data_IF_517138621720
#
_entry.id   IF_517138621720
#
_cell.length_a   1.000
_cell.length_b   1.000
_cell.length_c   1.000
_cell.angle_alpha   90.00
_cell.angle_beta   90.00
_cell.angle_gamma   90.00
#
_symmetry.space_group_name_H-M   'P 1'
#
loop_
_entity.id
_entity.type
_entity.pdbx_description
1 polymer ?
#
# COMPACT_ATOMS: atom_id res chain seq x y z
N UNK A 1 -11.14 12.37 18.94
CA UNK A 1 -11.22 11.26 17.99
C UNK A 1 -10.97 11.27 17.07
N UNK A 2 -9.74 11.26 15.75
CA UNK A 2 -9.40 11.68 14.58
C UNK A 2 -10.85 11.22 13.49
N UNK A 3 -11.37 12.29 13.37
CA UNK A 3 -12.64 12.40 12.27
C UNK A 3 -12.02 11.66 11.31
N UNK A 4 -12.34 10.56 10.87
CA UNK A 4 -11.96 9.92 9.48
C UNK A 4 -12.92 10.62 8.15
N UNK A 5 -13.04 11.31 8.40
CA UNK A 5 -13.55 12.45 7.71
C UNK A 5 -13.08 12.25 5.95
N UNK A 6 -11.87 11.84 5.97
CA UNK A 6 -10.66 11.86 4.77
C UNK A 6 -11.44 10.56 3.88
N UNK A 7 -11.44 9.56 4.65
CA UNK A 7 -11.75 8.36 3.93
C UNK A 7 -13.75 8.50 3.43
N UNK A 8 -14.41 9.37 4.04
CA UNK A 8 -15.45 9.77 3.34
C UNK A 8 -15.57 10.47 2.33
N UNK A 9 -14.54 11.17 1.91
CA UNK A 9 -14.45 12.55 0.96
C UNK A 9 -13.66 11.47 -0.33
N UNK A 10 -12.81 10.51 0.06
CA UNK A 10 -12.58 9.69 -1.07
C UNK A 10 -14.04 9.06 -1.71
N UNK A 11 -14.44 8.27 -0.96
CA UNK A 11 -15.43 8.02 -1.44
C UNK A 11 -16.77 8.50 -1.64
N UNK A 12 -17.36 9.53 -1.64
CA UNK A 12 -18.15 9.92 -2.26
C UNK A 12 -17.81 10.91 -3.26
N UNK A 13 -16.18 10.70 -3.78
CA UNK A 13 -15.85 11.56 -5.25
C UNK A 13 -15.64 10.71 -6.04
N UNK A 14 -16.96 10.73 -6.91
CA UNK A 14 -17.13 9.85 -8.00
C UNK A 14 -15.98 10.12 -8.85
N UNK A 15 -15.61 11.44 -9.10
CA UNK A 15 -14.59 11.70 -10.43
C UNK A 15 -13.05 10.90 -9.72
N UNK A 16 -13.19 11.29 -8.33
CA UNK A 16 -11.75 10.43 -8.00
C UNK A 16 -11.57 9.07 -7.88
N UNK A 17 -12.83 8.51 -7.47
CA UNK A 17 -13.20 6.87 -7.64
C UNK A 17 -12.80 6.41 -9.11
N UNK A 18 -13.90 7.50 -10.11
CA UNK A 18 -13.74 6.68 -11.69
C UNK A 18 -11.99 6.89 -11.67
N UNK A 19 -11.14 8.23 -11.43
CA UNK A 19 -9.93 8.46 -11.60
C UNK A 19 -9.05 7.06 -11.06
N UNK A 20 -9.24 6.70 -10.12
CA UNK A 20 -8.61 5.28 -9.45
C UNK A 20 -8.75 4.48 -10.05
N UNK A 21 -10.49 3.70 -10.65
CA UNK A 21 -10.32 2.76 -11.40
C UNK A 21 -9.66 2.45 -12.68
N UNK A 22 -9.42 4.10 -13.85
CA UNK A 22 -8.86 4.10 -14.75
C UNK A 22 -7.43 4.24 -14.80
N UNK A 23 -6.96 5.22 -14.05
CA UNK A 23 -5.24 5.49 -13.99
C UNK A 23 -4.75 4.57 -13.28
N UNK A 24 -5.08 4.40 -12.08
CA UNK A 24 -4.45 3.40 -11.08
C UNK A 24 -3.65 2.23 -11.85
N UNK A 25 -4.87 1.03 -12.70
CA UNK A 25 -3.65 0.19 -13.28
C UNK A 25 -2.51 1.07 -13.95
N UNK A 26 -2.83 1.67 -15.12
CA UNK A 26 -2.00 2.63 -16.10
C UNK A 26 -0.65 3.22 -15.27
N UNK A 27 -0.60 3.81 -14.55
CA UNK A 27 0.14 3.76 -13.19
C UNK A 27 1.07 3.07 -12.91
N UNK A 28 0.48 1.64 -12.42
CA UNK A 28 0.59 0.83 -11.24
C UNK A 28 2.22 -0.15 -12.27
N UNK A 29 1.40 -0.18 -13.53
CA UNK A 29 2.21 -0.93 -15.05
C UNK A 29 3.63 0.22 -15.09
N UNK A 30 3.31 1.25 -15.30
CA UNK A 30 4.55 2.05 -15.06
C UNK A 30 5.58 1.91 -14.53
N UNK A 31 5.04 1.82 -12.94
CA UNK A 31 5.75 1.82 -11.82
C UNK A 31 6.51 0.24 -11.91
N UNK A 32 5.71 -0.92 -12.47
CA UNK A 32 6.44 -2.02 -13.12
C UNK A 32 7.68 -1.88 -13.98
N UNK A 33 7.06 -1.03 -14.93
CA UNK A 33 8.15 -0.85 -16.06
C UNK A 33 9.69 -0.13 -15.39
N UNK A 34 9.33 0.69 -15.11
CA UNK A 34 10.73 1.76 -14.11
C UNK A 34 11.33 0.80 -13.47
N UNK A 35 10.86 -0.49 -12.51
CA UNK A 35 11.35 -1.31 -11.33
C UNK A 35 11.75 -2.37 -12.37
N UNK A 36 11.24 -2.52 -13.54
CA UNK A 36 11.52 -3.79 -13.63
C UNK A 36 13.12 -4.04 -14.81
N UNK A 37 13.81 -5.21 -14.11
CA UNK A 37 15.33 -5.53 -15.25
C UNK A 37 14.43 -7.13 -16.11
N UNK A 38 15.06 -7.12 -16.84
CA UNK A 38 14.81 -8.46 -17.72
C UNK A 38 13.54 -8.99 -17.47
N UNK A 39 12.60 -8.15 -17.69
CA UNK A 39 11.44 -8.78 -17.67
C UNK A 39 10.92 -9.22 -15.93
N UNK A 40 12.12 -9.08 -14.73
CA UNK A 40 11.43 -9.35 -13.69
C UNK A 40 11.54 -8.25 -12.51
N UNK A 41 10.30 -7.92 -12.10
CA UNK A 41 9.87 -6.82 -11.35
C UNK A 41 11.20 -6.69 -10.02
N UNK A 42 11.11 -5.40 -9.56
CA UNK A 42 12.34 -5.52 -8.40
C UNK A 42 11.53 -4.81 -7.18
N UNK A 43 12.07 -5.04 -5.65
CA UNK A 43 10.75 -4.82 -4.99
C UNK A 43 10.82 -3.83 -4.56
N UNK A 44 11.85 -2.33 -5.31
CA UNK A 44 11.77 -0.85 -4.84
C UNK A 44 10.13 -0.70 -5.77
N UNK A 45 9.76 -1.02 -6.56
CA UNK A 45 8.11 -1.19 -7.33
C UNK A 45 7.24 -0.63 -5.64
N UNK A 46 7.69 -1.08 -4.67
CA UNK A 46 6.53 -0.81 -3.66
C UNK A 46 6.60 0.83 -3.58
N UNK A 47 8.03 1.44 -3.42
CA UNK A 47 7.98 2.60 -3.12
C UNK A 47 7.66 3.61 -4.22
N UNK A 48 7.51 3.45 -5.72
CA UNK A 48 7.14 4.19 -6.54
C UNK A 48 5.24 4.23 -6.72
N UNK A 49 4.95 2.80 -6.11
CA UNK A 49 3.64 2.82 -6.23
C UNK A 49 3.25 3.37 -5.10
N UNK A 50 3.50 3.86 -3.94
CA UNK A 50 3.73 4.22 -2.70
C UNK A 50 3.51 5.71 -2.85
N UNK A 51 4.73 6.18 -4.06
CA UNK A 51 4.83 7.67 -4.33
C UNK A 51 3.70 8.10 -5.20
N UNK A 52 2.93 7.07 -6.20
CA UNK A 52 1.53 7.51 -7.10
C UNK A 52 0.62 7.45 -6.08
N UNK A 53 0.21 6.64 -4.73
CA UNK A 53 -0.77 6.92 -4.00
C UNK A 53 -0.87 8.26 -3.57
N UNK A 54 0.42 8.52 -2.94
CA UNK A 54 0.88 9.96 -2.32
C UNK A 54 0.58 11.18 -3.14
N UNK A 55 0.69 11.28 -4.61
CA UNK A 55 0.40 12.19 -5.56
C UNK A 55 -0.85 12.31 -5.71
N UNK A 56 -1.72 10.61 -5.57
CA UNK A 56 -3.28 10.88 -5.77
C UNK A 56 -3.66 11.74 -4.73
N UNK A 57 -3.30 11.19 -2.89
CA UNK A 57 -3.55 12.20 -2.09
C UNK A 57 -3.49 14.02 -2.35
N UNK A 58 -2.10 14.06 -2.44
CA UNK A 58 -1.78 15.59 -2.90
C UNK A 58 -3.18 16.25 -4.14
N UNK A 59 -3.67 15.56 -5.01
CA UNK A 59 -4.28 16.03 -6.32
C UNK A 59 -5.28 16.09 -5.64
N UNK A 60 -6.16 14.72 -4.34
CA UNK A 60 -7.07 15.43 -3.74
C UNK A 60 -7.68 16.36 -2.51
N UNK A 61 -6.56 16.37 -1.97
CA UNK A 61 -6.62 17.13 -0.74
C UNK A 61 -5.78 18.67 -0.65
N UNK A 62 -4.43 18.55 -1.75
CA UNK A 62 -3.63 19.77 -1.41
C UNK A 62 -2.10 19.34 -0.89
N UNK A 63 -1.70 19.82 -1.39
CA UNK A 63 0.10 19.69 -0.85
C UNK A 63 0.15 20.12 0.40
N UNK A 64 -0.62 21.13 1.07
CA UNK A 64 -0.17 21.92 2.35
C UNK A 64 -1.16 20.97 3.59
N UNK A 65 -1.83 20.17 2.51
CA UNK A 65 -2.83 18.95 3.73
C UNK A 65 -1.73 17.88 3.87
N UNK A 66 -0.81 17.06 2.92
CA UNK A 66 0.19 16.29 2.99
C UNK A 66 1.40 16.56 3.93
N UNK A 67 2.14 15.78 4.86
CA UNK A 67 3.43 15.74 4.69
C UNK A 67 3.94 14.57 4.66
N UNK A 68 5.24 14.68 3.71
CA UNK A 68 5.77 13.15 3.15
C UNK A 68 7.32 13.25 3.88
N UNK A 69 7.23 14.28 4.66
CA UNK A 69 8.91 14.33 5.00
C UNK A 69 9.47 13.26 6.10
N UNK A 70 9.06 12.08 6.02
CA UNK A 70 9.44 10.92 7.01
C UNK A 70 10.47 10.17 7.10
N UNK A 71 11.03 9.74 7.83
CA UNK A 71 11.96 8.73 7.96
C UNK A 71 11.71 7.91 7.00
N UNK A 72 12.85 7.03 6.04
CA UNK A 72 12.65 5.56 5.23
C UNK A 72 12.18 4.67 6.95
N UNK A 73 12.85 4.83 7.86
CA UNK A 73 12.91 4.13 8.96
C UNK A 73 11.79 4.63 10.11
N UNK A 74 10.73 4.68 9.54
CA UNK A 74 10.06 5.35 10.25
C UNK A 74 8.61 4.09 10.25
N UNK A 75 8.37 3.67 11.60
CA UNK A 75 7.50 2.12 11.45
C UNK A 75 6.09 2.62 11.05
N UNK A 76 5.93 1.89 10.16
CA UNK A 76 4.17 1.83 9.75
C UNK A 76 3.90 3.42 8.72
N UNK A 77 3.98 4.37 9.33
CA UNK A 77 3.60 5.83 8.68
C UNK A 77 4.38 5.84 7.63
N UNK A 78 3.73 6.18 5.78
CA UNK A 78 4.54 6.47 5.03
C UNK A 78 3.76 7.59 4.48
N UNK A 79 2.93 8.52 4.97
CA UNK A 79 2.24 9.83 5.10
C UNK A 79 1.62 10.28 5.62
N UNK A 80 1.46 11.73 6.37
CA UNK A 80 0.30 12.12 7.07
C UNK A 80 -0.34 13.49 6.44
N UNK A 81 -1.67 13.25 6.70
CA UNK A 81 -2.74 13.63 6.13
C UNK A 81 -3.29 14.37 6.69
N UNK A 82 -3.52 16.04 6.91
CA UNK A 82 -4.25 16.94 8.21
C UNK A 82 -4.02 16.30 9.79
N UNK A 83 -2.99 15.92 10.00
CA UNK A 83 -2.24 15.14 11.06
C UNK A 83 -3.03 13.95 10.91
N UNK A 84 -3.36 12.93 10.24
CA UNK A 84 -3.36 11.75 10.22
C UNK A 84 -2.37 10.82 9.30
N UNK A 85 -2.13 10.03 10.80
CA UNK A 85 -0.87 9.04 9.70
C UNK A 85 -1.56 7.61 9.55
N UNK A 86 -1.00 7.51 8.02
CA UNK A 86 -1.59 6.28 6.73
C UNK A 86 -0.20 5.71 6.48
N UNK A 87 -0.23 3.98 6.52
CA UNK A 87 0.34 3.61 5.91
C UNK A 87 0.22 2.90 4.43
N UNK A 88 0.24 3.03 3.73
CA UNK A 88 0.31 2.40 2.55
C UNK A 88 1.29 1.40 2.32
N UNK A 89 0.25 0.36 1.71
CA UNK A 89 0.59 -0.91 1.43
C UNK A 89 0.19 -1.00 0.03
N UNK A 90 1.26 -2.44 -0.83
CA UNK A 90 0.48 -2.60 -2.26
C UNK A 90 1.26 -4.30 -2.03
N UNK A 91 0.51 -5.43 -2.51
CA UNK A 91 0.03 -6.31 -2.74
C UNK A 91 -0.24 -6.94 -4.46
N UNK A 92 0.55 -7.78 -4.85
CA UNK A 92 0.55 -8.61 -6.02
C UNK A 92 0.09 -9.91 -5.70
N UNK A 93 -1.24 -10.17 -6.69
CA UNK A 93 -1.84 -11.59 -6.52
C UNK A 93 -2.53 -11.55 -4.91
N UNK A 94 -1.85 -13.20 -4.61
CA UNK A 94 -2.21 -13.35 -3.39
C UNK A 94 -1.07 -13.22 -1.86
N UNK A 95 0.13 -12.65 -2.46
CA UNK A 95 1.16 -12.56 -1.58
C UNK A 95 0.89 -11.92 -0.36
N UNK A 96 1.38 -12.28 1.07
CA UNK A 96 1.13 -11.94 2.24
C UNK A 96 1.64 -10.46 2.26
N UNK A 97 0.63 -9.28 3.08
CA UNK A 97 1.09 -8.06 3.05
C UNK A 97 1.69 -8.07 4.66
N UNK A 98 3.16 -7.49 4.09
CA UNK A 98 4.08 -7.15 5.54
C UNK A 98 3.51 -6.33 6.64
N UNK A 99 3.62 -6.54 7.92
CA UNK A 99 3.83 -5.50 8.92
C UNK A 99 5.10 -4.90 9.33
N UNK A 100 6.09 -5.87 8.98
CA UNK A 100 7.59 -5.00 9.36
C UNK A 100 8.80 -5.98 8.48
N UNK A 101 9.42 -5.36 8.10
CA UNK A 101 10.57 -6.14 7.28
C UNK A 101 11.71 -6.90 7.96
N UNK A 102 11.15 -7.49 8.90
CA UNK A 102 12.21 -8.04 10.25
C UNK A 102 12.54 -9.83 10.18
N UNK A 103 13.52 -10.18 9.36
CA UNK A 103 13.97 -11.67 9.27
C UNK A 103 14.23 -12.27 10.40
N UNK A 104 14.77 -11.72 11.38
CA UNK A 104 15.11 -11.79 12.76
C UNK A 104 14.19 -12.55 13.59
N UNK A 105 14.45 -13.71 13.62
CA UNK A 105 13.49 -14.25 14.51
C UNK A 105 12.93 -14.10 15.56
N UNK A 106 13.98 -13.30 16.75
CA UNK A 106 13.84 -13.04 18.02
C UNK A 106 13.11 -11.75 17.84
N UNK A 107 13.89 -10.90 17.01
CA UNK A 107 12.92 -9.72 16.46
C UNK A 107 11.38 -9.38 16.63
N UNK A 108 11.49 -10.26 15.00
CA UNK A 108 10.33 -10.74 14.48
C UNK A 108 8.61 -11.19 16.08
N UNK A 109 9.47 -12.13 16.83
CA UNK A 109 9.02 -12.38 18.17
C UNK A 109 7.99 -11.11 18.78
N UNK A 110 9.19 -10.59 19.45
CA UNK A 110 9.27 -9.13 19.92
C UNK A 110 8.63 -8.07 19.29
N UNK A 111 8.35 -7.93 17.80
CA UNK A 111 7.42 -6.98 17.36
C UNK A 111 6.01 -7.77 17.82
N UNK A 112 5.75 -9.21 17.20
CA UNK A 112 4.22 -9.73 17.30
C UNK A 112 3.66 -9.53 18.71
N UNK A 113 4.64 -9.54 19.44
CA UNK A 113 4.13 -9.67 21.00
C UNK A 113 3.36 -8.09 21.62
N UNK A 114 4.40 -7.53 20.84
CA UNK A 114 4.28 -5.79 21.04
C UNK A 114 2.99 -5.10 20.55
N UNK A 115 2.90 -5.47 18.91
CA UNK A 115 2.61 -4.92 18.08
C UNK A 115 1.37 -4.33 18.46
N UNK A 116 0.80 -3.27 17.81
CA UNK A 116 -0.37 -2.43 17.98
C UNK A 116 -0.91 -2.12 17.14
N UNK A 117 -1.56 -1.35 15.88
CA UNK A 117 -1.61 -0.53 15.10
C UNK A 117 -2.02 0.53 15.74
N UNK A 118 -1.43 1.72 15.25
CA UNK A 118 -1.20 3.12 15.27
C UNK A 118 -1.56 3.97 13.80
N UNK A 119 -1.62 3.49 12.55
CA UNK A 119 -2.45 4.35 11.76
C UNK A 119 -3.22 3.94 10.93
N UNK A 120 -3.94 4.56 9.88
CA UNK A 120 -5.03 3.68 9.16
C UNK A 120 -4.13 3.23 7.79
N UNK A 121 -4.74 2.15 6.76
CA UNK A 121 -3.89 1.45 6.03
C UNK A 121 -4.63 1.82 4.49
N UNK A 122 -4.13 2.18 3.59
CA UNK A 122 -4.38 2.10 2.41
C UNK A 122 -3.89 0.82 1.59
N UNK A 123 -4.52 0.06 1.02
CA UNK A 123 -3.74 -1.06 0.60
C UNK A 123 -4.39 -1.26 -0.91
N UNK A 124 -3.51 -1.40 -1.71
CA UNK A 124 -3.64 -1.76 -3.17
C UNK A 124 -3.58 -2.87 -3.58
N UNK A 125 -4.56 -3.89 -4.05
CA UNK A 125 -4.02 -5.18 -4.23
C UNK A 125 -4.54 -5.54 -5.56
N UNK A 126 -3.39 -6.08 -5.91
CA UNK A 126 -3.17 -5.83 -8.02
C UNK A 126 -3.28 -7.02 -8.14
N UNK A 127 -4.50 -6.91 -9.03
CA UNK A 127 -4.32 -8.88 -9.74
C UNK A 127 -4.24 -8.43 -10.86
N UNK A 128 -3.40 -8.71 -12.08
CA UNK A 128 -3.73 -8.52 -13.51
C UNK A 128 -4.92 -9.28 -14.34
N UNK A 129 -5.10 -8.80 -14.90
CA UNK A 129 -6.35 -9.73 -15.93
C UNK A 129 -7.57 -10.25 -15.19
N UNK A 130 -7.75 -9.53 -14.14
CA UNK A 130 -8.94 -9.65 -13.16
C UNK A 130 -9.48 -8.92 -12.92
N UNK A 131 -10.63 -8.75 -12.16
CA UNK A 131 -11.22 -7.24 -11.03
C UNK A 131 -11.16 -7.67 -9.73
N UNK A 132 -10.73 -9.01 -9.16
CA UNK A 132 -10.69 -9.46 -8.06
C UNK A 132 -9.70 -9.03 -7.04
N UNK A 133 -9.19 -7.77 -7.43
CA UNK A 133 -7.89 -6.59 -6.77
C UNK A 133 -8.88 -5.18 -6.45
N UNK A 134 -7.84 -4.85 -5.47
CA UNK A 134 -8.59 -3.41 -5.49
C UNK A 134 -8.03 -2.31 -5.07
N UNK A 135 -8.27 -1.35 -4.34
CA UNK A 135 -8.23 -0.13 -3.50
C UNK A 135 -9.01 -0.08 -2.27
N UNK A 136 -8.34 -0.35 -1.56
CA UNK A 136 -8.58 -0.18 -0.15
C UNK A 136 -8.30 0.88 0.80
N UNK A 137 -9.15 1.52 2.29
CA UNK A 137 -8.98 1.84 3.00
C UNK A 137 -9.73 1.47 4.29
N UNK A 138 -8.42 0.98 4.98
CA UNK A 138 -8.82 0.32 5.97
C UNK A 138 -8.74 1.23 7.55
N UNK A 139 -9.70 1.36 8.26
CA UNK A 139 -9.59 2.02 9.68
C UNK A 139 -8.82 1.54 10.55
N UNK A 140 -8.12 2.25 11.32
CA UNK A 140 -7.53 2.38 12.39
C UNK A 140 -8.18 1.15 13.66
N UNK A 141 -9.20 1.46 13.39
CA UNK A 141 -10.61 0.91 14.66
C UNK A 141 -10.43 -0.36 14.08
N UNK A 142 -10.94 -0.55 12.68
CA UNK A 142 -11.03 -1.89 12.02
C UNK A 142 -9.79 -2.60 12.42
N UNK A 143 -8.75 -2.34 12.66
CA UNK A 143 -7.63 -3.05 12.57
C UNK A 143 -7.24 -3.28 13.78
N UNK A 144 -7.57 -2.48 14.92
CA UNK A 144 -7.95 -3.02 16.35
C UNK A 144 -9.50 -3.76 16.93
N UNK A 145 -10.29 -4.13 16.14
CA UNK A 145 -11.27 -4.71 16.53
C UNK A 145 -10.24 -5.94 16.08
N UNK A 146 -9.99 -6.05 14.20
CA UNK A 146 -9.73 -7.45 14.67
C UNK A 146 -8.32 -8.26 15.27
N UNK A 147 -7.51 -6.70 15.74
CA UNK A 147 -6.07 -7.65 16.52
C UNK A 147 -7.00 -7.94 17.88
N UNK A 148 -8.23 -7.60 18.75
CA UNK A 148 -8.72 -7.63 19.50
C UNK A 148 -9.14 -9.39 19.74
N UNK A 149 -9.73 -9.71 18.22
CA UNK A 149 -10.49 -10.92 17.85
C UNK A 149 -9.55 -11.89 17.69
N UNK A 150 -8.83 -11.47 17.26
CA UNK A 150 -7.38 -12.55 16.70
C UNK A 150 -5.97 -13.04 17.87
N UNK A 151 -6.08 -12.00 18.15
CA UNK A 151 -4.88 -12.05 19.27
C UNK A 151 -3.53 -11.69 18.87
N UNK A 152 -3.15 -13.36 19.17
CA UNK A 152 -1.59 -13.69 18.47
C UNK A 152 -1.80 -14.07 17.26
N UNK A 153 -3.22 -14.51 16.49
CA UNK A 153 -3.91 -15.07 14.66
C UNK A 153 -3.65 -13.80 14.39
N UNK A 154 -3.40 -12.41 14.85
CA UNK A 154 -3.19 -11.04 13.42
C UNK A 154 -2.11 -11.06 13.33
N UNK A 155 -0.76 -11.60 13.58
CA UNK A 155 0.65 -11.77 12.67
C UNK A 155 1.20 -13.13 12.81
N UNK A 156 1.58 -13.18 11.46
CA UNK A 156 2.33 -14.15 11.18
C UNK A 156 3.82 -14.47 11.41
N UNK A 157 4.40 -15.01 11.63
CA UNK A 157 6.10 -15.37 11.82
C UNK A 157 6.41 -15.41 10.50
N UNK A 158 7.79 -15.00 9.46
CA UNK A 158 8.24 -15.41 8.37
C UNK A 158 8.54 -17.00 8.92
N UNK A 159 7.99 -17.41 7.65
CA UNK A 159 8.57 -19.09 7.40
C UNK A 159 9.89 -19.65 7.96
N UNK A 160 10.02 -20.53 8.37
CA UNK A 160 11.61 -20.20 8.97
C UNK A 160 12.59 -21.68 7.98
N UNK A 161 13.25 -21.72 7.94
CA UNK A 161 14.02 -22.59 6.21
C UNK A 161 13.74 -22.07 5.01
N UNK A 162 13.05 -20.32 5.05
CA UNK A 162 12.71 -20.17 3.50
C UNK A 162 13.24 -18.82 3.79
N UNK A 163 13.17 -18.27 2.64
CA UNK A 163 13.58 -16.47 1.76
C UNK A 163 12.76 -15.36 2.35
N UNK A 164 11.94 -15.62 3.61
CA UNK A 164 10.84 -14.78 4.19
C UNK A 164 11.56 -13.17 3.87
N UNK A 165 10.41 -12.62 3.83
CA UNK A 165 11.45 -10.95 3.66
C UNK A 165 10.76 -10.02 5.59
N UNK A 166 9.60 -10.53 5.53
CA UNK A 166 9.28 -10.03 7.21
C UNK A 166 7.97 -10.69 7.90
N UNK A 167 7.51 -10.19 8.60
CA UNK A 167 6.29 -10.54 9.55
C UNK A 167 5.13 -10.01 8.65
N UNK A 168 4.32 -10.70 8.77
CA UNK A 168 2.90 -10.58 7.69
C UNK A 168 1.71 -10.57 8.57
N UNK A 169 0.81 -9.70 8.14
CA UNK A 169 -0.37 -9.61 8.51
C UNK A 169 -0.84 -11.23 8.26
N UNK A 170 -1.55 -12.17 9.14
CA UNK A 170 -1.85 -13.22 9.01
C UNK A 170 -3.43 -12.97 8.15
N UNK A 171 -3.56 -14.44 6.99
CA UNK A 171 -4.40 -14.32 5.84
C UNK A 171 -6.30 -14.17 6.77
N UNK A 172 -6.63 -14.91 7.88
CA UNK A 172 -7.54 -14.66 8.53
C UNK A 172 -7.64 -13.08 8.84
N UNK A 173 -6.55 -12.07 9.52
CA UNK A 173 -6.54 -11.01 9.70
C UNK A 173 -6.68 -10.12 8.41
N UNK A 174 -5.93 -10.56 7.57
CA UNK A 174 -6.65 -9.64 5.96
C UNK A 174 -8.02 -10.20 5.82
N UNK A 175 -8.61 -10.88 5.65
CA UNK A 175 -9.49 -11.52 4.95
C UNK A 175 -10.43 -10.77 5.67
N UNK A 176 -10.44 -10.45 7.31
CA UNK A 176 -11.33 -9.63 7.79
C UNK A 176 -11.50 -8.69 7.74
N UNK A 177 -10.27 -7.96 7.64
CA UNK A 177 -10.05 -6.61 7.27
C UNK A 177 -10.60 -5.89 5.90
N UNK A 178 -10.54 -6.43 5.24
CA UNK A 178 -10.69 -6.56 3.77
C UNK A 178 -12.50 -6.64 3.64
N UNK A 179 -13.49 -7.23 4.78
CA UNK A 179 -14.17 -7.58 4.71
C UNK A 179 -15.08 -6.87 5.37
N UNK A 180 -14.57 -5.91 6.00
CA UNK A 180 -15.18 -5.35 7.06
C UNK A 180 -16.13 -3.93 6.90
N UNK A 181 -17.32 -4.20 7.20
CA UNK A 181 -18.28 -2.83 6.84
C UNK A 181 -17.86 -1.55 6.79
N UNK A 182 -16.94 -1.50 7.71
CA UNK A 182 -16.33 -0.09 7.57
C UNK A 182 -14.85 0.15 6.97
N UNK A 183 -14.38 -0.99 6.35
CA UNK A 183 -13.62 -0.88 4.71
C UNK A 183 -14.20 -0.29 3.86
N UNK A 184 -13.26 1.12 3.25
CA UNK A 184 -13.93 1.32 2.24
C UNK A 184 -13.25 0.59 0.97
N UNK A 185 -13.87 -0.06 0.47
CA UNK A 185 -13.57 -0.26 -1.59
C UNK A 185 -13.53 0.21 -2.38
N UNK A 186 -12.66 0.44 -3.17
CA UNK A 186 -13.17 0.59 -4.51
C UNK A 186 -12.49 -0.76 -5.77
N UNK A 187 -13.53 -1.67 -5.92
CA UNK A 187 -12.78 -2.44 -7.36
C UNK A 187 -12.33 -1.82 -8.28
N UNK A 188 -11.14 -2.69 -8.78
CA UNK A 188 -10.63 -2.05 -9.52
C UNK A 188 -10.43 -3.01 -10.91
N UNK A 189 -10.45 -3.05 -11.94
CA UNK A 189 -10.34 -4.20 -13.28
C UNK A 189 -8.92 -3.73 -14.11
N UNK A 190 -7.66 -4.64 -13.50
CA UNK A 190 -6.47 -4.58 -13.71
C UNK A 190 -6.11 -5.41 -15.02
N UNK A 191 -6.58 -4.31 -15.90
CA UNK A 191 -5.77 -4.33 -17.43
C UNK A 191 -4.38 -4.02 -17.98
N UNK A 192 -3.87 -4.63 -18.57
CA UNK A 192 -2.72 -4.11 -18.81
C UNK A 192 -2.76 -3.33 -20.30
N UNK A 193 -2.43 -2.51 -20.28
CA UNK A 193 -2.47 -1.20 -21.57
C UNK A 193 -1.09 -1.43 -22.61
N UNK A 194 -1.08 -1.27 -23.47
CA UNK A 194 0.51 -0.79 -24.74
C UNK A 194 0.94 0.57 -24.36
N UNK A 195 2.43 0.82 -23.39
CA UNK A 195 2.85 1.74 -22.90
C UNK A 195 4.13 1.87 -23.05
N UNK A 196 4.00 2.34 -24.36
CA UNK A 196 5.38 3.24 -24.30
C UNK A 196 6.05 4.13 -23.46
N UNK A 197 7.27 3.40 -22.93
CA UNK A 197 8.04 3.84 -21.53
C UNK A 197 9.12 3.90 -21.89
N UNK A 198 10.09 4.79 -21.84
CA UNK A 198 11.47 4.66 -21.58
C UNK A 198 12.32 5.05 -20.59
N UNK A 199 12.39 4.05 -19.67
CA UNK A 199 13.24 4.39 -18.60
C UNK A 199 14.14 5.33 -18.30
N UNK A 200 15.14 5.42 -19.46
CA UNK A 200 16.30 5.94 -19.80
C UNK A 200 16.26 7.84 -20.17
N UNK A 201 15.15 7.67 -20.96
CA UNK A 201 15.28 9.25 -21.60
C UNK A 201 15.59 10.36 -20.83
N UNK A 202 14.79 10.50 -19.58
CA UNK A 202 14.91 11.38 -18.97
C UNK A 202 16.49 11.75 -18.50
N UNK A 203 17.07 10.66 -18.35
CA UNK A 203 18.70 10.74 -18.02
C UNK A 203 19.53 10.75 -18.89
N UNK A 204 19.15 10.33 -20.12
CA UNK A 204 19.51 10.55 -21.63
C UNK A 204 19.73 12.07 -21.77
N UNK A 205 18.69 13.01 -21.81
CA UNK A 205 18.14 14.48 -21.77
C UNK A 205 19.01 15.05 -21.00
N UNK A 206 19.63 14.79 -19.65
CA UNK A 206 20.16 15.67 -18.64
C UNK A 206 21.89 15.48 -19.13
N UNK A 207 22.38 14.28 -19.12
CA UNK A 207 23.40 14.02 -19.76
C UNK A 207 23.66 14.55 -21.42
N UNK A 208 22.90 14.95 -22.06
CA UNK A 208 22.51 15.75 -23.35
C UNK A 208 22.41 17.21 -23.14
N UNK A 209 22.47 17.95 -21.56
CA UNK A 209 22.53 19.31 -21.73
C UNK A 209 23.91 19.64 -21.82
N UNK A 210 23.77 20.65 -22.48
CA UNK A 210 25.41 21.86 -22.48
C UNK A 210 25.06 22.51 -21.17
#
# INVERSE_FOLDING_TARGET
MANNDYISKISKDDILVSKIKVLLPKLFQIAEIESSRAGKIGMEVGTIRERIIVAMLIHKFGKEKIYTQLPATEPETDVILDGNEISIKTITGNGGVKAVWTVDASKANEFIENYTPKCDIILVKICWGTNDGGFFLIPLSVQKETLRMLNKGYLKMPKAGTNPRGVEFSKNAMDRMLSHRDTMRIQVNWEKEKIEYDNYARWVDYWSMK
#
